data_IF_588025623957
#
_entry.id   IF_588025623957
#
_cell.length_a   1.000
_cell.length_b   1.000
_cell.length_c   1.000
_cell.angle_alpha   90.00
_cell.angle_beta   90.00
_cell.angle_gamma   90.00
#
_symmetry.space_group_name_H-M   'P 1'
#
loop_
_entity.id
_entity.type
_entity.pdbx_description
1 polymer ?
#
# COMPACT_ATOMS: atom_id res chain seq x y z
N UNK A 1 1.64 9.89 -11.05
CA UNK A 1 1.78 9.20 -10.01
C UNK A 1 1.75 7.35 -10.91
N UNK A 2 2.39 6.76 -10.28
CA UNK A 2 1.97 5.16 -11.11
C UNK A 2 2.47 4.09 -9.79
N UNK A 3 1.44 3.46 -9.34
CA UNK A 3 1.62 2.14 -8.62
C UNK A 3 2.27 0.60 -9.20
N UNK A 4 3.33 0.22 -9.16
CA UNK A 4 3.83 -1.29 -9.66
C UNK A 4 4.12 -2.22 -8.89
N UNK A 5 4.33 -3.53 -9.22
CA UNK A 5 5.20 -4.30 -8.39
C UNK A 5 6.97 -4.62 -9.67
N UNK A 6 7.74 -4.27 -9.07
CA UNK A 6 9.11 -4.87 -9.35
C UNK A 6 9.50 -5.98 -9.01
N UNK A 7 10.04 -6.82 -10.02
CA UNK A 7 10.62 -8.04 -9.25
C UNK A 7 12.23 -7.41 -9.94
N UNK A 8 13.26 -7.61 -8.95
CA UNK A 8 14.48 -8.03 -8.83
C UNK A 8 14.87 -10.07 -9.19
N UNK A 9 15.66 -10.24 -9.93
CA UNK A 9 15.68 -11.37 -10.28
C UNK A 9 17.10 -11.82 -9.62
N UNK A 10 17.57 -13.37 -8.78
CA UNK A 10 18.63 -13.86 -7.72
C UNK A 10 19.74 -12.89 -8.42
N UNK A 11 20.61 -12.77 -7.73
CA UNK A 11 22.06 -11.98 -8.46
C UNK A 11 22.07 -10.24 -8.88
N UNK A 12 20.69 -9.67 -8.85
CA UNK A 12 20.33 -8.64 -9.31
C UNK A 12 21.28 -7.75 -8.85
N UNK A 13 22.26 -6.65 -9.14
CA UNK A 13 23.05 -5.69 -8.60
C UNK A 13 23.17 -4.73 -9.36
N UNK A 14 23.30 -3.34 -9.26
CA UNK A 14 23.62 -1.85 -9.47
C UNK A 14 24.83 -1.33 -8.87
N UNK A 15 25.50 -1.30 -9.63
CA UNK A 15 26.92 -0.38 -8.60
C UNK A 15 27.40 0.19 -9.22
N UNK A 16 26.67 1.30 -9.51
CA UNK A 16 26.90 3.03 -10.45
C UNK A 16 25.50 3.57 -8.99
N UNK A 17 26.72 5.03 -8.71
CA UNK A 17 25.46 6.20 -8.15
C UNK A 17 24.37 6.66 -8.68
N UNK A 18 23.20 6.23 -8.37
CA UNK A 18 21.91 6.86 -9.14
C UNK A 18 21.24 7.95 -8.09
N UNK A 19 20.13 8.50 -8.48
CA UNK A 19 18.89 9.41 -7.97
C UNK A 19 17.81 9.53 -9.09
N UNK A 20 16.79 9.46 -8.83
CA UNK A 20 15.28 9.66 -9.43
C UNK A 20 14.98 10.87 -9.34
N UNK A 21 14.29 11.58 -9.75
CA UNK A 21 13.22 12.76 -9.67
C UNK A 21 12.14 12.93 -9.19
N UNK A 22 11.20 12.02 -8.45
CA UNK A 22 10.49 11.60 -8.35
C UNK A 22 10.28 11.18 -6.98
N UNK A 23 9.75 11.19 -6.09
CA UNK A 23 9.49 10.18 -4.56
C UNK A 23 8.76 8.44 -5.01
N UNK A 24 9.81 7.92 -4.18
CA UNK A 24 9.73 6.27 -4.31
C UNK A 24 9.35 6.01 -3.17
N UNK A 25 7.95 5.57 -3.39
CA UNK A 25 7.89 4.70 -1.87
C UNK A 25 7.71 2.89 -2.22
N UNK A 26 7.87 2.09 -1.25
CA UNK A 26 7.93 0.77 -1.95
C UNK A 26 7.45 -0.08 -0.30
N UNK A 27 7.02 -1.58 -0.30
CA UNK A 27 6.91 -2.37 0.31
C UNK A 27 7.32 -3.67 -0.19
N UNK A 28 8.73 -4.22 0.52
CA UNK A 28 8.59 -5.27 0.16
C UNK A 28 7.54 -6.67 0.30
N UNK A 29 7.14 -7.64 -0.79
CA UNK A 29 6.44 -8.38 -0.55
C UNK A 29 7.14 -10.03 -0.89
N UNK A 30 8.44 -9.99 -1.38
CA UNK A 30 8.81 -10.84 -0.91
C UNK A 30 10.70 -10.95 -1.60
N UNK A 31 11.27 -11.99 -1.09
CA UNK A 31 12.48 -11.77 -1.01
C UNK A 31 13.74 -10.67 0.08
N UNK A 32 14.47 -10.14 -0.49
CA UNK A 32 15.38 -9.51 0.01
C UNK A 32 16.13 -8.14 -1.03
N UNK A 33 16.07 -6.94 -1.27
CA UNK A 33 16.94 -6.32 -1.74
C UNK A 33 17.92 -5.03 -0.88
N UNK A 34 18.92 -4.84 -0.85
CA UNK A 34 19.78 -4.17 -0.08
C UNK A 34 19.97 -2.60 -0.58
N UNK A 35 19.99 -1.26 -0.12
CA UNK A 35 20.39 -0.09 -0.89
C UNK A 35 20.84 0.86 -0.04
N UNK A 36 22.16 1.09 -0.42
CA UNK A 36 23.34 1.59 0.41
C UNK A 36 23.69 1.11 1.45
N UNK A 37 24.05 -0.32 1.21
CA UNK A 37 23.78 -1.73 2.70
C UNK A 37 22.71 -1.49 3.57
N UNK A 38 21.47 -0.95 3.17
CA UNK A 38 20.41 -1.01 4.11
C UNK A 38 19.63 -2.28 3.51
N UNK A 39 19.83 -3.42 4.63
CA UNK A 39 18.58 -4.53 4.11
C UNK A 39 17.09 -4.09 4.68
N UNK A 40 16.29 -4.39 3.20
CA UNK A 40 14.86 -4.38 3.29
C UNK A 40 14.23 -5.69 2.50
N UNK A 41 14.06 -6.50 3.62
CA UNK A 41 13.68 -8.10 3.94
C UNK A 41 11.65 -7.74 3.80
N UNK A 42 10.59 -8.80 3.65
CA UNK A 42 9.83 -9.30 4.01
C UNK A 42 9.17 -8.22 4.93
N UNK A 43 8.11 -7.50 4.12
CA UNK A 43 7.36 -6.72 5.71
C UNK A 43 8.17 -5.50 6.07
N UNK A 44 9.23 -4.91 5.07
CA UNK A 44 9.41 -3.67 5.36
C UNK A 44 9.41 -2.71 4.31
N UNK A 45 9.21 -1.24 4.43
CA UNK A 45 8.36 -0.33 4.21
C UNK A 45 10.02 0.85 3.92
N UNK A 46 10.07 1.51 2.92
CA UNK A 46 10.72 2.75 2.54
C UNK A 46 10.26 4.15 1.86
N UNK A 47 10.25 5.15 2.10
CA UNK A 47 9.88 6.31 1.81
C UNK A 47 11.14 7.11 1.11
N UNK A 48 11.62 6.99 0.03
CA UNK A 48 12.60 7.58 -0.25
C UNK A 48 12.72 8.91 -0.99
N UNK A 49 12.53 10.15 -1.06
CA UNK A 49 12.21 11.24 -1.52
C UNK A 49 12.81 11.46 -2.58
N UNK A 50 12.34 12.32 -4.15
CA UNK A 50 13.21 12.70 -4.81
C UNK A 50 14.96 13.42 -4.69
N UNK A 51 15.75 12.59 -5.28
CA UNK A 51 16.49 13.37 -5.47
C UNK A 51 17.55 12.23 -4.02
N UNK A 52 16.77 11.09 -3.55
CA UNK A 52 18.02 10.57 -2.58
C UNK A 52 18.58 9.39 -3.83
N UNK A 53 19.96 9.48 -3.07
CA UNK A 53 20.90 8.76 -3.51
C UNK A 53 21.05 7.60 -3.27
N UNK A 54 21.09 6.74 -4.38
CA UNK A 54 21.40 5.09 -4.13
C UNK A 54 22.65 5.25 -5.00
N UNK A 55 23.96 4.54 -3.73
CA UNK A 55 25.14 4.61 -4.45
C UNK A 55 25.51 2.68 -5.33
N UNK A 56 24.73 1.98 -4.22
CA UNK A 56 24.84 0.63 -4.22
C UNK A 56 23.17 -0.15 -3.96
N UNK A 57 22.87 -0.80 -5.35
CA UNK A 57 21.68 -2.01 -5.12
C UNK A 57 21.30 -3.42 -5.43
N UNK A 58 21.29 -4.15 -4.69
CA UNK A 58 21.89 -5.60 -4.51
C UNK A 58 20.48 -6.54 -3.92
N UNK A 59 19.97 -7.33 -5.00
CA UNK A 59 19.39 -8.51 -4.28
C UNK A 59 20.05 -9.96 -4.75
N UNK A 60 20.64 -10.55 -3.78
CA UNK A 60 20.80 -11.52 -3.77
C UNK A 60 20.45 -13.25 -4.40
N UNK A 61 19.37 -12.73 -3.55
CA UNK A 61 18.06 -13.94 -3.69
C UNK A 61 17.08 -13.31 -4.44
N UNK A 62 16.97 -12.42 -5.11
CA UNK A 62 15.52 -12.35 -5.78
C UNK A 62 14.80 -11.30 -4.61
N UNK A 63 13.67 -9.79 -5.34
CA UNK A 63 12.99 -9.36 -4.37
C UNK A 63 11.96 -8.93 -5.43
N UNK A 64 11.20 -8.70 -4.99
CA UNK A 64 9.25 -8.50 -5.14
C UNK A 64 8.74 -7.03 -4.66
N UNK A 65 8.71 -6.20 -4.98
CA UNK A 65 8.26 -4.80 -4.53
C UNK A 65 6.70 -4.44 -5.06
N UNK A 66 6.30 -4.17 -4.23
CA UNK A 66 4.89 -2.99 -4.17
C UNK A 66 5.65 -1.65 -4.51
N UNK A 67 5.75 -1.02 -5.44
CA UNK A 67 6.15 0.50 -5.45
C UNK A 67 5.72 1.31 -5.93
N UNK A 68 5.57 2.72 -5.47
CA UNK A 68 5.03 3.74 -5.81
C UNK A 68 5.79 4.99 -6.61
N UNK A 69 5.46 5.35 -7.25
CA UNK A 69 6.21 6.92 -8.21
C UNK A 69 5.20 7.99 -8.01
N UNK A 70 5.61 9.29 -7.33
CA UNK A 70 5.04 10.35 -7.25
C UNK A 70 5.04 10.77 -8.17
N UNK A 71 5.55 10.41 -9.49
CA UNK A 71 5.63 11.43 -10.62
C UNK A 71 6.36 10.31 -11.55
N UNK A 72 6.86 10.77 -13.21
CA UNK A 72 7.53 9.84 -14.24
C UNK A 72 8.90 9.27 -13.50
N UNK A 73 9.27 8.19 -13.34
CA UNK A 73 10.30 7.70 -13.51
C UNK A 73 11.22 8.24 -14.21
N UNK A 74 12.70 9.12 -13.73
CA UNK A 74 13.51 9.31 -14.30
C UNK A 74 14.36 9.21 -14.23
N UNK A 75 15.45 7.69 -14.25
CA UNK A 75 16.95 7.81 -13.88
C UNK A 75 18.26 8.62 -13.88
N UNK A 76 18.63 8.85 -12.90
CA UNK A 76 19.91 10.10 -13.36
C UNK A 76 21.18 9.46 -12.98
N UNK A 77 22.31 8.92 -13.53
CA UNK A 77 23.32 8.72 -13.44
C UNK A 77 24.22 9.94 -13.13
N UNK A 78 24.67 10.31 -12.00
CA UNK A 78 25.57 11.04 -10.99
C UNK A 78 26.28 11.01 -9.92
N UNK A 79 27.30 10.85 -9.52
CA UNK A 79 28.09 11.13 -8.76
C UNK A 79 28.34 12.13 -7.80
N UNK A 80 27.64 13.39 -8.04
CA UNK A 80 27.35 14.26 -7.78
C UNK A 80 26.02 14.28 -6.43
N UNK A 81 26.73 15.10 -4.99
CA UNK A 81 25.59 14.59 -4.03
C UNK A 81 24.03 15.87 -4.75
N UNK A 82 23.01 14.94 -4.85
CA UNK A 82 21.93 15.71 -4.92
C UNK A 82 21.01 15.39 -3.98
N UNK A 83 20.46 17.07 -3.66
CA UNK A 83 19.86 17.28 -2.55
C UNK A 83 18.98 16.77 -2.37
N UNK A 84 18.18 16.64 -1.31
CA UNK A 84 16.63 15.68 -1.06
C UNK A 84 16.48 16.32 0.22
N UNK A 85 14.69 16.33 0.64
CA UNK A 85 13.90 16.95 1.64
C UNK A 85 14.20 15.52 2.78
N UNK A 86 15.20 15.28 3.49
CA UNK A 86 15.98 14.90 5.03
C UNK A 86 14.25 14.12 5.80
N UNK A 87 13.12 15.56 5.88
CA UNK A 87 12.13 15.25 6.53
C UNK A 87 11.07 13.91 5.90
N UNK A 88 11.38 13.98 4.65
CA UNK A 88 10.39 13.37 3.66
C UNK A 88 10.48 11.81 3.60
N UNK A 89 12.29 11.65 4.34
CA UNK A 89 12.70 10.41 4.23
C UNK A 89 12.57 9.40 5.39
N UNK A 90 11.87 7.99 4.87
CA UNK A 90 12.16 6.74 5.84
C UNK A 90 13.05 6.04 5.23
N UNK A 91 13.84 5.65 5.60
CA UNK A 91 14.58 4.63 5.32
C UNK A 91 14.29 3.51 5.65
N UNK A 92 13.71 3.24 6.61
CA UNK A 92 13.45 1.81 6.78
C UNK A 92 11.97 1.91 7.96
N UNK A 93 11.27 1.04 7.83
CA UNK A 93 10.18 0.47 8.85
C UNK A 93 9.66 -0.67 8.54
N UNK A 94 10.17 -1.54 9.32
CA UNK A 94 9.88 -2.88 9.51
C UNK A 94 8.65 -2.86 9.93
N UNK A 95 7.03 -3.59 9.73
CA UNK A 95 5.99 -3.92 9.83
C UNK A 95 6.05 -4.78 11.24
N UNK A 96 7.02 -5.78 11.33
CA UNK A 96 6.90 -6.38 12.48
C UNK A 96 7.28 -6.39 13.38
N UNK A 97 8.19 -5.74 13.68
CA UNK A 97 9.04 -4.60 15.19
C UNK A 97 8.21 -3.19 15.52
N UNK A 98 7.14 -2.61 14.27
CA UNK A 98 6.93 -1.63 14.94
C UNK A 98 5.59 -1.83 15.74
N UNK A 99 5.62 -0.42 16.84
CA UNK A 99 4.34 -0.28 17.07
C UNK A 99 3.16 0.19 16.55
N UNK A 100 2.04 -0.86 16.61
CA UNK A 100 0.79 -0.58 16.15
C UNK A 100 -0.16 -0.01 17.10
N UNK A 101 -0.85 0.75 16.33
CA UNK A 101 -1.92 1.50 16.53
C UNK A 101 -1.23 3.21 17.10
N UNK A 102 -0.61 3.59 16.09
CA UNK A 102 0.00 4.64 16.18
C UNK A 102 -0.61 5.86 15.13
N UNK A 103 -1.79 5.62 14.51
CA UNK A 103 -2.89 6.08 13.95
C UNK A 103 -3.93 6.99 14.88
N UNK A 104 -3.64 8.10 14.56
CA UNK A 104 -4.93 9.07 15.21
C UNK A 104 -6.21 8.43 14.59
N UNK A 105 -7.01 7.82 15.14
CA UNK A 105 -8.40 7.64 14.25
C UNK A 105 -9.33 8.36 14.15
N UNK A 106 -8.95 9.24 15.17
CA UNK A 106 -10.33 10.42 15.45
C UNK A 106 -9.89 11.19 14.14
N UNK A 107 -8.60 12.02 14.03
CA UNK A 107 -8.49 12.48 13.03
C UNK A 107 -8.94 12.18 11.70
N UNK A 108 -8.39 10.79 11.49
CA UNK A 108 -8.65 10.53 9.96
C UNK A 108 -10.28 10.11 9.94
N UNK A 109 -11.10 10.11 11.18
CA UNK A 109 -12.29 9.77 11.25
C UNK A 109 -13.03 8.69 10.80
N UNK A 110 -11.98 7.38 11.15
CA UNK A 110 -11.86 6.49 11.13
C UNK A 110 -12.70 5.51 12.13
N UNK A 111 -12.73 6.23 13.34
CA UNK A 111 -12.94 5.15 14.39
C UNK A 111 -14.35 4.36 14.59
N UNK A 112 -15.32 4.38 13.80
CA UNK A 112 -16.07 3.93 14.03
C UNK A 112 -15.92 3.12 13.12
N UNK A 113 -15.57 2.65 11.80
CA UNK A 113 -15.32 1.62 10.87
C UNK A 113 -13.84 0.70 11.33
N UNK A 114 -13.11 1.42 11.98
CA UNK A 114 -11.68 0.73 12.44
C UNK A 114 -12.10 -0.31 13.86
N UNK A 115 -13.08 -0.42 14.48
CA UNK A 115 -12.99 -1.99 14.83
C UNK A 115 -12.76 -3.35 14.72
N UNK A 116 -12.06 -3.70 15.61
CA UNK A 116 -11.82 -4.99 14.79
C UNK A 116 -10.04 -5.23 14.20
N UNK A 117 -9.59 -3.79 13.76
CA UNK A 117 -8.70 -3.44 12.81
C UNK A 117 -7.43 -2.84 13.92
N UNK A 118 -6.07 -3.08 13.66
CA UNK A 118 -5.03 -2.35 14.32
C UNK A 118 -4.43 -1.58 12.97
N UNK A 119 -4.02 -0.44 13.18
CA UNK A 119 -3.39 0.35 12.03
C UNK A 119 -2.27 0.66 12.37
N UNK A 120 -0.68 1.07 11.48
CA UNK A 120 0.47 1.02 11.55
C UNK A 120 0.75 2.00 10.26
N UNK A 121 0.80 3.70 10.68
CA UNK A 121 1.67 4.50 9.99
C UNK A 121 2.67 4.24 9.85
N UNK A 122 2.84 4.59 8.20
CA UNK A 122 4.19 3.97 7.79
C UNK A 122 5.24 5.01 7.23
N UNK A 123 4.36 5.99 6.93
CA UNK A 123 4.54 7.85 6.53
C UNK A 123 3.40 8.61 6.15
N UNK A 124 3.93 9.91 6.87
CA UNK A 124 3.02 11.27 6.84
C UNK A 124 3.33 11.97 6.30
N UNK A 125 3.29 12.53 4.86
CA UNK A 125 3.82 13.68 4.27
C UNK A 125 3.44 14.73 5.08
N UNK A 126 4.85 15.46 5.68
CA UNK A 126 5.00 16.80 5.70
C UNK A 126 4.41 17.89 5.08
N UNK A 127 4.43 17.69 3.67
CA UNK A 127 4.10 18.65 3.31
C UNK A 127 2.37 19.02 2.55
N UNK A 128 1.69 18.00 2.81
CA UNK A 128 0.49 17.45 2.09
C UNK A 128 -0.19 17.39 2.69
N UNK A 129 0.32 15.91 4.44
CA UNK A 129 -0.51 15.05 4.71
C UNK A 129 -1.15 13.98 4.00
N UNK A 130 -0.58 13.83 3.03
CA UNK A 130 -0.87 12.46 2.25
C UNK A 130 -0.15 11.37 3.40
N UNK A 131 -0.99 10.06 3.92
CA UNK A 131 -0.75 8.75 4.81
C UNK A 131 -0.58 7.56 3.47
N UNK A 132 0.46 6.88 3.94
CA UNK A 132 0.29 5.73 3.76
C UNK A 132 0.96 4.59 5.23
N UNK A 133 -0.02 3.71 4.95
CA UNK A 133 0.09 2.77 6.63
C UNK A 133 -0.54 1.28 5.74
N UNK A 134 -0.30 0.92 7.23
CA UNK A 134 -1.14 -0.55 7.29
C UNK A 134 -2.28 -0.96 8.19
N UNK A 135 -3.22 -1.53 7.81
CA UNK A 135 -4.18 -2.02 8.55
C UNK A 135 -4.82 -3.73 8.52
N UNK A 136 -4.47 -3.99 9.81
CA UNK A 136 -4.60 -5.88 10.03
C UNK A 136 -5.94 -6.03 10.62
N UNK A 137 -6.72 -6.39 10.00
CA UNK A 137 -8.41 -6.81 10.37
C UNK A 137 -7.81 -8.61 11.07
N UNK A 138 -8.96 -8.00 12.06
CA UNK A 138 -9.13 -9.82 12.94
C UNK A 138 -10.39 -10.20 12.54
N UNK A 139 -10.07 -12.10 11.60
CA UNK A 139 -11.33 -12.84 11.22
C UNK A 139 -12.79 -12.71 11.79
N UNK A 140 -13.52 -12.57 11.18
CA UNK A 140 -15.36 -12.26 11.02
C UNK A 140 -15.16 -10.88 11.40
N UNK A 141 -14.61 -9.90 10.79
CA UNK A 141 -14.56 -8.47 10.92
C UNK A 141 -15.50 -7.99 10.37
N UNK A 142 -16.26 -7.43 10.55
CA UNK A 142 -17.64 -6.43 10.04
C UNK A 142 -17.98 -5.08 10.04
N UNK A 143 -17.38 -4.45 9.53
CA UNK A 143 -17.77 -2.81 9.43
C UNK A 143 -19.52 -2.66 8.57
N UNK A 144 -20.00 -1.44 9.25
CA UNK A 144 -21.24 -1.55 8.46
C UNK A 144 -21.63 -0.17 7.75
N UNK A 145 -20.62 0.61 7.86
CA UNK A 145 -20.75 2.30 7.81
C UNK A 145 -19.80 2.27 6.12
N UNK A 146 -20.88 2.84 4.92
CA UNK A 146 -19.89 3.20 3.92
C UNK A 146 -19.57 4.49 4.23
N UNK A 147 -18.32 4.76 3.56
CA UNK A 147 -17.55 6.15 3.60
C UNK A 147 -17.07 6.57 2.05
N UNK A 148 -16.61 7.59 2.20
CA UNK A 148 -15.63 8.18 1.65
C UNK A 148 -14.65 9.34 1.40
N UNK A 149 -14.09 9.45 1.12
CA UNK A 149 -13.09 10.68 1.35
C UNK A 149 -12.84 11.76 0.21
N UNK A 150 -12.29 12.71 0.73
CA UNK A 150 -11.95 14.38 -0.47
C UNK A 150 -10.63 14.14 -1.24
N UNK A 151 -9.93 12.84 -1.21
CA UNK A 151 -8.53 12.71 -1.89
C UNK A 151 -8.95 11.24 -2.58
N UNK A 152 -8.08 10.99 -3.63
CA UNK A 152 -7.82 9.90 -3.92
C UNK A 152 -7.08 8.42 -3.14
N UNK A 153 -7.89 7.53 -3.09
CA UNK A 153 -7.16 6.16 -2.20
C UNK A 153 -7.05 4.87 -3.11
N UNK A 154 -5.78 4.86 -2.73
CA UNK A 154 -5.61 2.98 -3.30
C UNK A 154 -4.96 2.65 -2.18
N UNK A 155 -5.26 1.05 -2.14
CA UNK A 155 -4.74 -0.37 -1.60
C UNK A 155 -4.40 -1.29 -2.32
N UNK A 156 -3.36 -2.08 -1.38
CA UNK A 156 -3.24 -3.19 -1.77
C UNK A 156 -3.35 -4.23 -0.90
N UNK A 157 -3.86 -5.52 -0.89
CA UNK A 157 -4.27 -6.58 -0.09
C UNK A 157 -2.60 -7.38 -0.07
N UNK A 158 -2.34 -7.28 1.18
CA UNK A 158 -1.30 -8.49 1.88
C UNK A 158 -1.12 -9.65 2.07
N UNK A 159 -2.91 -9.67 2.71
CA UNK A 159 -2.81 -11.34 3.19
C UNK A 159 -4.06 -11.51 3.07
N UNK A 160 -4.49 -12.82 3.25
CA UNK A 160 -5.87 -12.76 3.62
C UNK A 160 -7.19 -12.61 2.76
N UNK A 161 -8.37 -12.47 3.36
CA UNK A 161 -9.62 -12.04 2.39
C UNK A 161 -10.30 -10.35 2.91
N UNK A 162 -10.50 -9.53 2.13
CA UNK A 162 -10.93 -8.66 1.86
C UNK A 162 -12.62 -8.74 1.62
N UNK A 163 -14.05 -8.33 2.06
CA UNK A 163 -14.86 -8.40 1.22
C UNK A 163 -15.61 -7.00 1.31
N UNK A 164 -16.29 -6.47 0.00
CA UNK A 164 -16.25 -5.51 0.19
C UNK A 164 -17.57 -4.77 -1.06
N UNK A 165 -17.65 -3.82 -1.26
CA UNK A 165 -18.57 -3.69 -2.70
C UNK A 165 -17.76 -3.98 -3.97
N UNK A 166 -16.49 -4.02 -4.08
CA UNK A 166 -16.35 -4.55 -5.04
C UNK A 166 -16.08 -5.89 -5.64
N UNK A 167 -16.67 -6.79 -4.65
CA UNK A 167 -16.53 -8.52 -4.37
C UNK A 167 -15.57 -8.68 -3.25
N UNK A 168 -15.04 -9.67 -3.76
CA UNK A 168 -13.87 -10.66 -2.44
C UNK A 168 -12.36 -10.10 -3.06
N UNK A 169 -11.35 -9.59 -2.50
CA UNK A 169 -10.33 -9.39 -2.52
C UNK A 169 -9.52 -10.48 -1.71
N UNK A 170 -8.42 -10.96 -2.29
CA UNK A 170 -7.56 -11.43 -1.52
C UNK A 170 -6.08 -11.09 -1.56
N UNK A 171 -5.21 -11.77 -1.12
CA UNK A 171 -3.88 -10.95 -1.46
C UNK A 171 -3.27 -10.52 -3.16
N UNK A 172 -2.98 -9.72 -3.14
CA UNK A 172 -2.64 -9.44 -4.56
C UNK A 172 -3.64 -8.69 -5.30
N UNK A 173 -4.48 -8.58 -4.80
CA UNK A 173 -5.62 -7.78 -5.21
C UNK A 173 -5.13 -5.91 -4.82
N UNK A 174 -5.40 -5.19 -5.86
CA UNK A 174 -5.50 -4.03 -5.91
C UNK A 174 -6.48 -2.91 -5.91
N UNK A 175 -7.02 -2.06 -5.71
CA UNK A 175 -7.71 -1.08 -5.44
C UNK A 175 -7.47 0.10 -5.82
N UNK A 176 -7.77 0.87 -6.75
CA UNK A 176 -7.47 2.68 -6.92
C UNK A 176 -9.02 3.26 -6.76
N UNK A 177 -9.67 4.32 -6.16
CA UNK A 177 -10.51 4.87 -5.93
C UNK A 177 -10.28 6.65 -6.70
N UNK A 178 -10.95 7.51 -7.24
CA UNK A 178 -11.08 8.89 -7.26
C UNK A 178 -11.54 9.04 -6.31
N UNK A 179 -11.38 10.64 -5.94
CA UNK A 179 -12.03 11.65 -4.54
C UNK A 179 -13.45 11.14 -4.92
N UNK A 180 -14.05 11.26 -3.50
CA UNK A 180 -15.72 11.27 -3.37
C UNK A 180 -16.35 9.97 -3.44
N UNK A 181 -15.65 9.25 -4.43
CA UNK A 181 -16.61 7.93 -4.07
C UNK A 181 -16.95 7.09 -2.80
N UNK A 182 -18.36 6.60 -3.00
CA UNK A 182 -18.85 5.87 -1.48
C UNK A 182 -18.18 4.73 -1.82
N UNK A 183 -17.79 4.01 -0.97
CA UNK A 183 -17.27 2.61 -0.67
C UNK A 183 -17.60 2.08 0.53
N UNK A 184 -17.22 1.08 0.49
CA UNK A 184 -17.71 -0.19 1.81
C UNK A 184 -18.82 -0.50 1.94
N UNK A 185 -19.14 -1.07 3.15
CA UNK A 185 -18.72 -1.45 3.99
C UNK A 185 -17.70 -2.66 3.73
N UNK A 186 -16.60 -2.33 5.03
CA UNK A 186 -15.97 -3.84 4.52
C UNK A 186 -15.89 -4.57 5.64
N UNK A 187 -15.43 -6.05 5.21
CA UNK A 187 -15.11 -6.60 6.19
C UNK A 187 -13.93 -7.98 5.73
N UNK A 188 -14.11 -8.64 6.50
CA UNK A 188 -13.07 -9.70 6.81
C UNK A 188 -12.95 -11.21 6.98
N UNK A 189 -13.48 -12.20 6.48
CA UNK A 189 -13.96 -13.79 7.27
C UNK A 189 -12.81 -14.17 7.99
N UNK A 190 -11.26 -14.47 7.42
CA UNK A 190 -10.18 -14.45 7.62
C UNK A 190 -9.05 -14.06 8.36
N UNK A 191 -9.59 -12.46 8.38
CA UNK A 191 -8.34 -11.38 8.80
C UNK A 191 -7.99 -11.12 7.55
N UNK A 192 -7.66 -9.39 7.50
CA UNK A 192 -6.64 -9.18 6.18
C UNK A 192 -5.63 -8.34 6.83
N UNK A 193 -5.00 -8.11 5.38
CA UNK A 193 -3.58 -6.94 6.05
C UNK A 193 -3.71 -6.38 4.79
N UNK A 194 -3.88 -5.16 4.97
CA UNK A 194 -3.76 -4.29 4.17
C UNK A 194 -2.81 -2.75 3.98
N UNK A 195 -2.33 -2.95 2.84
CA UNK A 195 -1.67 -1.50 2.76
C UNK A 195 -2.65 -0.29 1.92
N UNK A 196 -2.63 0.61 2.72
CA UNK A 196 -3.18 1.86 1.91
C UNK A 196 -2.68 3.13 2.18
N UNK A 197 -2.85 3.84 1.21
CA UNK A 197 -2.47 5.22 0.63
C UNK A 197 -3.47 6.39 0.51
N UNK A 198 -3.40 7.54 0.88
CA UNK A 198 -4.31 8.42 0.52
C UNK A 198 -3.15 9.55 -0.81
N UNK A 199 -3.86 10.13 -1.85
CA UNK A 199 -3.16 11.00 -2.95
C UNK A 199 -3.99 12.34 -3.09
N UNK A 200 -3.34 13.07 -2.80
CA UNK A 200 -3.54 14.57 -3.27
C UNK A 200 -4.22 15.17 -1.82
N UNK A 201 -3.66 14.64 -0.57
CA UNK A 201 -4.15 15.48 0.68
C UNK A 201 -4.52 14.04 1.72
N UNK A 202 -4.60 14.85 2.85
CA UNK A 202 -5.09 14.06 4.02
C UNK A 202 -6.14 13.63 3.96
N UNK A 203 -5.88 12.30 4.42
CA UNK A 203 -7.43 11.20 4.53
C UNK A 203 -8.01 11.86 5.52
N UNK A 204 -9.26 12.23 5.04
CA UNK A 204 -10.22 12.41 6.35
C UNK A 204 -11.53 11.55 5.73
N UNK A 205 -12.53 11.32 6.55
CA UNK A 205 -13.62 10.08 6.39
C UNK A 205 -14.57 11.05 6.56
N UNK A 206 -15.69 10.67 5.59
CA UNK A 206 -17.41 11.00 6.03
C UNK A 206 -17.92 9.28 5.58
N UNK A 207 -18.69 9.09 6.77
CA UNK A 207 -19.76 8.14 7.54
C UNK A 207 -20.79 8.39 6.53
N UNK A 208 -20.87 7.44 6.37
CA UNK A 208 -22.54 7.12 5.71
C UNK A 208 -23.54 6.10 6.78
N UNK A 209 -24.69 6.63 6.40
CA UNK A 209 -25.82 5.41 7.67
C UNK A 209 -25.18 3.89 6.95
N UNK A 210 -25.72 3.11 8.40
CA UNK A 210 -24.86 1.91 8.18
C UNK A 210 -25.89 0.73 7.13
N UNK A 211 -25.15 -0.09 6.86
CA UNK A 211 -25.82 -0.89 5.43
C UNK A 211 -25.46 -2.24 6.42
N UNK A 212 -26.32 -3.18 5.70
CA UNK A 212 -26.05 -4.67 5.71
C UNK A 212 -24.38 -5.19 5.48
N UNK A 213 -23.95 -5.74 6.05
CA UNK A 213 -22.60 -6.18 5.14
C UNK A 213 -22.65 -7.98 5.13
N UNK A 214 -21.88 -8.18 3.82
CA UNK A 214 -21.94 -9.37 3.37
C UNK A 214 -20.71 -9.91 3.32
N UNK A 215 -20.41 -10.98 3.78
CA UNK A 215 -19.18 -11.91 3.39
C UNK A 215 -18.87 -12.48 2.02
N UNK A 216 -19.95 -12.26 1.49
CA UNK A 216 -20.05 -12.93 -0.19
C UNK A 216 -20.71 -11.60 -0.93
N UNK A 217 -20.01 -10.88 -1.29
CA UNK A 217 -20.25 -9.69 -2.24
C UNK A 217 -20.78 -10.40 -3.74
N UNK A 218 -21.53 -9.56 -4.46
CA UNK A 218 -21.67 -9.40 -5.79
C UNK A 218 -19.87 -9.16 -6.35
N UNK A 219 -19.30 -9.77 -7.15
CA UNK A 219 -18.21 -9.44 -7.83
C UNK A 219 -18.38 -8.38 -8.94
N UNK A 220 -17.73 -7.41 -8.72
CA UNK A 220 -18.02 -6.36 -9.19
C UNK A 220 -16.63 -5.09 -9.90
N UNK A 221 -15.59 -6.26 -10.59
CA UNK A 221 -14.32 -5.86 -11.16
C UNK A 221 -14.83 -4.54 -11.86
N UNK A 222 -14.13 -3.24 -11.67
CA UNK A 222 -14.29 -2.12 -12.71
C UNK A 222 -12.75 -2.34 -13.40
N UNK A 223 -12.42 -2.91 -15.18
CA UNK A 223 -11.98 -3.30 -15.85
C UNK A 223 -11.83 -2.90 -17.39
N UNK A 224 -10.65 -2.39 -17.94
CA UNK A 224 -11.37 -2.00 -19.21
C UNK A 224 -11.71 -3.23 -19.72
N UNK A 225 -12.29 -2.81 -20.94
CA UNK A 225 -13.26 -4.16 -21.65
C UNK A 225 -12.13 -5.18 -22.45
N UNK A 226 -11.07 -4.65 -22.70
CA UNK A 226 -9.74 -5.86 -22.66
C UNK A 226 -9.23 -6.85 -22.00
N UNK A 227 -9.30 -6.22 -20.42
CA UNK A 227 -9.31 -7.06 -19.91
C UNK A 227 -10.97 -7.75 -18.78
N UNK A 228 -11.62 -7.51 -19.44
CA UNK A 228 -12.85 -8.07 -18.76
C UNK A 228 -12.71 -9.92 -18.35
N UNK A 229 -12.27 -10.31 -19.15
CA UNK A 229 -11.95 -11.83 -18.87
C UNK A 229 -11.21 -12.16 -17.49
N UNK A 230 -10.16 -11.37 -17.26
CA UNK A 230 -9.68 -11.48 -16.16
C UNK A 230 -10.44 -11.58 -15.11
N UNK A 231 -10.84 -10.47 -15.05
CA UNK A 231 -12.21 -10.21 -14.00
C UNK A 231 -13.24 -11.39 -13.27
N UNK A 232 -13.29 -12.57 -14.39
CA UNK A 232 -13.88 -13.90 -14.52
C UNK A 232 -13.22 -14.69 -14.20
N UNK A 233 -12.12 -14.78 -13.50
CA UNK A 233 -11.62 -15.85 -13.00
C UNK A 233 -11.80 -16.12 -11.75
N UNK A 234 -12.11 -17.36 -11.35
CA UNK A 234 -12.84 -17.78 -9.88
C UNK A 234 -11.82 -17.45 -9.30
N UNK A 235 -12.30 -16.76 -7.83
CA UNK A 235 -11.17 -16.91 -6.62
C UNK A 235 -11.13 -17.86 -5.85
N UNK A 236 -10.38 -19.15 -6.39
CA UNK A 236 -10.03 -19.87 -5.46
C UNK A 236 -9.52 -19.73 -4.06
N UNK A 237 -9.69 -19.39 -3.05
CA UNK A 237 -9.76 -19.05 -1.93
C UNK A 237 -8.68 -20.47 -1.27
N UNK A 238 -7.03 -19.68 -1.19
CA UNK A 238 -6.16 -20.74 -0.96
C UNK A 238 -6.52 -21.98 0.21
N UNK A 239 -6.69 -23.02 0.10
CA UNK A 239 -7.31 -23.92 0.99
C UNK A 239 -5.61 -24.04 2.09
N UNK A 240 -5.50 -23.37 3.01
CA UNK A 240 -4.23 -23.48 4.11
C UNK A 240 -4.80 -23.88 4.78
N UNK A 241 -4.42 -25.70 4.68
CA UNK A 241 -4.12 -26.74 5.69
C UNK A 241 -4.00 -27.92 5.13
#
# INVERSE_FOLDING_TARGET
SSTCIIKYPPGWHRNFTEYVLTDEEFYVLEGEISINNISYEVDTYAHLPSGFQRDSMISKNGAVLLTFFGGTLNINKSKENHSYDKKRLVLKTSAKDAEWNNVDLDALGLKEISSGSRLLSLFVDPLNNEITYLTGSVPFKAAQFPERHPVAQEFYVLGGVLAGNCGIMQAGAYCWRPPMVVHGPYGSPTGALILLRSIGGPLTTEIFPAVEHSYQPEHKPVLPSNLSEVGKIGIDLPKRY
#
